data_IF_537985767021
#
_entry.id   IF_537985767021
#
_cell.length_a   1.000
_cell.length_b   1.000
_cell.length_c   1.000
_cell.angle_alpha   90.00
_cell.angle_beta   90.00
_cell.angle_gamma   90.00
#
_symmetry.space_group_name_H-M   'P 1'
#
loop_
_entity.id
_entity.type
_entity.pdbx_description
1 polymer ?
#
# COMPACT_ATOMS: atom_id res chain seq x y z
N UNK A 1 13.90 3.23 -1.55
CA UNK A 1 13.35 3.92 -2.91
C UNK A 1 11.90 3.88 -2.64
N UNK A 2 11.17 3.04 -2.40
CA UNK A 2 9.58 3.22 -2.67
C UNK A 2 8.86 4.02 -1.65
N UNK A 3 9.37 5.02 -0.48
CA UNK A 3 9.13 6.11 -0.01
C UNK A 3 9.28 7.64 -0.61
N UNK A 4 10.62 7.23 -1.08
CA UNK A 4 10.60 8.87 -1.98
C UNK A 4 10.03 8.71 -3.39
N UNK A 5 9.59 7.25 -4.02
CA UNK A 5 8.99 7.45 -5.23
C UNK A 5 7.40 7.55 -5.31
N UNK A 6 6.76 7.41 -3.88
CA UNK A 6 5.89 7.67 -3.46
C UNK A 6 5.61 9.35 -3.51
N UNK A 7 6.42 10.11 -2.68
CA UNK A 7 6.20 11.61 -2.67
C UNK A 7 6.72 12.39 -4.25
N UNK A 8 7.49 11.72 -5.01
CA UNK A 8 7.36 11.78 -6.67
C UNK A 8 6.31 12.07 -7.20
N UNK A 9 6.20 10.88 -7.34
CA UNK A 9 4.74 10.44 -7.74
C UNK A 9 3.68 11.68 -7.52
N UNK A 10 3.39 11.79 -6.13
CA UNK A 10 2.16 12.32 -6.09
C UNK A 10 2.94 14.11 -6.32
N UNK A 11 3.99 14.41 -6.20
CA UNK A 11 4.51 15.57 -6.64
C UNK A 11 3.97 16.03 -8.53
N UNK A 12 4.55 15.33 -9.12
CA UNK A 12 4.09 14.93 -10.53
C UNK A 12 2.64 15.21 -10.44
N UNK A 13 1.87 14.15 -10.02
CA UNK A 13 0.74 14.02 -10.33
C UNK A 13 -0.51 15.12 -9.79
N UNK A 14 0.08 15.55 -8.80
CA UNK A 14 -0.58 17.24 -8.32
C UNK A 14 0.02 18.31 -9.06
N UNK A 15 1.53 18.55 -9.62
CA UNK A 15 1.96 19.90 -10.09
C UNK A 15 2.41 20.45 -9.06
N UNK A 16 2.70 19.79 -7.62
CA UNK A 16 2.60 20.63 -6.53
C UNK A 16 3.77 20.68 -5.20
N UNK A 17 4.55 21.26 -4.43
CA UNK A 17 5.34 20.88 -3.16
C UNK A 17 4.68 21.15 -2.18
N UNK A 18 3.60 21.02 -2.04
CA UNK A 18 2.41 21.42 -0.85
C UNK A 18 2.67 19.83 -0.17
N UNK A 19 2.74 19.92 1.13
CA UNK A 19 2.74 18.63 2.06
C UNK A 19 1.24 18.02 1.98
N UNK A 20 0.26 19.60 2.32
CA UNK A 20 -0.66 18.76 2.61
C UNK A 20 -1.63 17.96 1.01
N UNK A 21 -1.29 19.49 0.16
CA UNK A 21 -1.70 18.33 -1.19
C UNK A 21 -1.58 17.07 -1.50
N UNK A 22 0.13 16.87 -1.31
CA UNK A 22 1.20 15.37 -1.44
C UNK A 22 -0.08 14.81 -0.68
N UNK A 23 -0.42 15.07 0.68
CA UNK A 23 -0.64 14.00 1.06
C UNK A 23 -1.81 13.54 1.25
N UNK A 24 -2.94 14.67 0.91
CA UNK A 24 -4.44 14.08 0.31
C UNK A 24 -4.31 13.31 -0.92
N UNK A 25 -3.62 13.62 -2.21
CA UNK A 25 -3.31 12.83 -3.20
C UNK A 25 -2.82 11.44 -2.72
N UNK A 26 -1.61 11.17 -1.68
CA UNK A 26 -1.57 9.94 -1.65
C UNK A 26 -2.19 9.18 -0.78
N UNK A 27 -3.09 9.91 -0.14
CA UNK A 27 -4.42 9.09 0.84
C UNK A 27 -5.72 9.00 0.01
N UNK A 28 -5.94 9.45 -1.23
CA UNK A 28 -6.75 9.34 -1.95
C UNK A 28 -6.90 8.19 -3.26
N UNK A 29 -8.03 8.05 -3.23
CA UNK A 29 -8.52 6.67 -3.88
C UNK A 29 -7.78 6.08 -5.39
N UNK A 30 -7.62 7.53 -6.10
CA UNK A 30 -6.70 7.69 -7.51
C UNK A 30 -5.14 7.12 -6.98
N UNK A 31 -4.64 7.33 -5.99
CA UNK A 31 -3.50 6.69 -5.65
C UNK A 31 -3.22 5.41 -5.97
N UNK A 32 -2.15 4.85 -6.83
CA UNK A 32 -1.34 3.98 -6.87
C UNK A 32 -0.20 3.97 -7.12
N UNK A 33 0.83 3.20 -6.87
CA UNK A 33 2.26 2.99 -7.68
C UNK A 33 2.54 1.28 -7.65
N UNK A 34 3.62 1.38 -8.58
CA UNK A 34 4.00 0.15 -9.27
C UNK A 34 5.33 0.02 -8.19
N UNK A 35 5.50 -1.23 -7.63
CA UNK A 35 6.91 -1.58 -6.94
C UNK A 35 7.17 -2.62 -7.19
N UNK A 36 7.55 -2.98 -8.72
CA UNK A 36 7.76 -4.67 -8.97
C UNK A 36 7.03 -5.70 -7.85
N UNK A 37 6.28 -5.32 -7.55
CA UNK A 37 5.93 -7.08 -6.45
C UNK A 37 4.37 -7.79 -7.20
N UNK A 38 4.30 -7.78 -9.09
CA UNK A 38 3.30 -7.83 -9.16
C UNK A 38 1.92 -8.08 -9.39
N UNK A 39 1.49 -6.64 -8.17
CA UNK A 39 0.04 -5.92 -8.07
C UNK A 39 0.08 -4.38 -7.54
N UNK A 40 -0.57 -3.35 -8.08
CA UNK A 40 -0.62 -2.05 -7.72
C UNK A 40 -0.68 -1.69 -6.47
N UNK A 41 0.07 -0.65 -5.62
CA UNK A 41 0.04 -1.02 -3.88
C UNK A 41 -0.30 0.15 -3.54
N UNK A 42 -1.32 0.01 -2.50
CA UNK A 42 -2.34 1.82 -2.49
C UNK A 42 -1.99 2.28 -0.38
N UNK A 43 -2.61 2.63 -0.63
CA UNK A 43 -2.38 2.96 1.10
C UNK A 43 -3.58 2.75 1.52
N UNK A 44 -3.98 2.14 3.15
CA UNK A 44 -4.99 1.98 3.60
C UNK A 44 -5.54 3.16 4.75
N UNK A 45 -6.38 3.52 4.22
CA UNK A 45 -7.35 4.92 4.48
C UNK A 45 -7.31 4.61 5.96
N UNK A 46 -7.55 3.54 7.11
CA UNK A 46 -7.77 3.56 8.51
C UNK A 46 -6.60 3.84 9.30
N UNK A 47 -5.24 2.96 8.96
CA UNK A 47 -3.90 2.99 9.57
C UNK A 47 -2.72 3.60 8.48
N UNK A 48 -3.20 4.39 7.47
CA UNK A 48 -2.03 4.84 6.49
C UNK A 48 -0.95 3.62 5.72
N UNK A 49 -1.28 2.23 6.23
CA UNK A 49 -0.06 1.46 6.11
C UNK A 49 -0.46 1.38 4.41
N UNK A 50 0.98 0.87 3.68
CA UNK A 50 1.12 0.29 2.71
C UNK A 50 0.64 -1.19 2.68
N UNK A 51 -0.56 -1.41 1.47
CA UNK A 51 -1.12 -2.79 1.20
C UNK A 51 -0.19 -2.85 -0.02
N UNK A 52 0.75 -4.07 0.27
CA UNK A 52 1.69 -4.75 -0.45
C UNK A 52 1.69 -6.35 -0.27
N UNK A 53 2.12 -7.26 -1.16
CA UNK A 53 2.63 -8.32 -1.09
C UNK A 53 3.64 -8.49 -0.02
N UNK A 54 3.78 -9.53 0.42
CA UNK A 54 4.92 -10.04 1.49
C UNK A 54 5.84 -11.13 0.56
N UNK A 55 7.01 -11.47 0.20
CA UNK A 55 7.63 -12.33 -0.66
C UNK A 55 8.39 -13.22 0.15
N UNK A 56 7.79 -13.94 0.82
CA UNK A 56 8.42 -15.17 1.15
C UNK A 56 9.19 -16.57 0.69
N UNK A 57 10.45 -16.44 1.16
CA UNK A 57 11.79 -17.10 0.74
C UNK A 57 12.61 -17.52 1.70
N UNK A 58 13.30 -19.04 1.30
CA UNK A 58 14.17 -20.17 1.88
C UNK A 58 15.22 -19.60 2.11
N UNK A 59 15.68 -18.47 1.35
CA UNK A 59 17.10 -17.57 1.55
C UNK A 59 17.62 -18.12 0.24
N UNK A 60 17.50 -18.93 -0.91
CA UNK A 60 17.70 -19.15 -2.31
C UNK A 60 17.21 -18.60 -3.62
N UNK A 61 15.46 -18.79 -3.09
CA UNK A 61 14.52 -18.04 -4.08
C UNK A 61 13.60 -17.84 -3.48
N UNK A 62 12.15 -16.90 -4.01
CA UNK A 62 11.05 -16.89 -3.64
C UNK A 62 10.23 -18.42 -3.80
N UNK A 63 9.84 -18.99 -2.65
CA UNK A 63 8.78 -19.65 -2.38
C UNK A 63 7.34 -19.47 -2.99
N UNK A 64 6.96 -18.04 -2.19
CA UNK A 64 5.78 -17.73 -2.38
C UNK A 64 5.83 -16.09 -2.25
N UNK A 65 4.52 -15.69 -2.55
CA UNK A 65 3.89 -14.32 -2.16
C UNK A 65 2.84 -14.76 -1.47
N UNK A 66 2.43 -14.13 -0.15
CA UNK A 66 1.58 -13.37 0.42
C UNK A 66 0.54 -12.36 0.17
N UNK A 67 -1.10 -12.37 0.07
CA UNK A 67 -1.36 -13.48 0.29
C UNK A 67 -0.77 -14.53 -1.04
N UNK A 68 -1.54 -15.61 -0.71
CA UNK A 68 -1.54 -16.73 -1.73
C UNK A 68 -3.22 -16.84 -2.25
N UNK A 69 -3.33 -17.35 -3.70
CA UNK A 69 -4.44 -17.64 -4.16
C UNK A 69 -5.46 -18.22 -2.85
N UNK A 70 -6.69 -17.82 -3.36
CA UNK A 70 -7.85 -18.45 -2.49
C UNK A 70 -7.99 -17.22 -0.66
N UNK A 71 -7.09 -16.65 -0.21
CA UNK A 71 -6.74 -16.08 0.70
C UNK A 71 -7.82 -14.22 0.05
N UNK A 72 -9.09 -14.51 0.49
CA UNK A 72 -9.94 -13.50 0.16
C UNK A 72 -10.16 -12.44 1.12
N UNK A 73 -10.32 -11.33 0.53
CA UNK A 73 -10.34 -9.94 1.47
C UNK A 73 -11.93 -8.99 0.73
N UNK A 74 -12.65 -8.04 1.61
CA UNK A 74 -14.28 -7.67 0.79
C UNK A 74 -13.64 -6.57 0.09
N UNK A 75 -12.46 -6.51 0.34
CA UNK A 75 -11.79 -4.67 -0.47
C UNK A 75 -10.87 -4.72 -1.40
N UNK A 76 -10.01 -6.10 -0.70
CA UNK A 76 -8.65 -5.94 -1.28
C UNK A 76 -7.94 -7.13 -0.50
N UNK A 77 -7.32 -8.29 -1.20
CA UNK A 77 -6.62 -9.30 -0.77
C UNK A 77 -5.46 -8.95 0.06
N UNK A 78 -4.79 -8.04 -0.57
CA UNK A 78 -3.98 -7.09 0.76
C UNK A 78 -4.01 -7.13 2.14
N UNK A 79 -5.34 -6.65 2.24
CA UNK A 79 -6.09 -6.43 3.51
C UNK A 79 -6.35 -8.13 4.30
N UNK A 80 -6.17 -9.10 4.09
CA UNK A 80 -5.57 -9.98 4.75
C UNK A 80 -4.47 -10.14 5.72
N UNK A 81 -3.44 -9.48 5.11
CA UNK A 81 -1.82 -8.92 5.67
C UNK A 81 -2.29 -8.00 6.88
N UNK A 82 -2.02 -8.40 8.36
CA UNK A 82 -2.32 -7.57 9.17
C UNK A 82 -3.65 -7.17 9.86
N UNK A 83 -3.78 -6.34 10.73
CA UNK A 83 -5.38 -6.08 11.40
C UNK A 83 -5.99 -5.25 10.61
N UNK A 84 -7.10 -5.94 10.01
CA UNK A 84 -8.59 -5.26 9.44
C UNK A 84 -8.83 -3.95 9.92
N UNK A 85 -9.78 -2.91 9.10
CA UNK A 85 -10.21 -2.14 9.46
C UNK A 85 -10.86 -1.92 10.82
N UNK A 86 -11.99 -3.10 11.00
CA UNK A 86 -12.81 -3.21 12.05
C UNK A 86 -11.93 -3.88 13.39
N UNK A 87 -10.82 -4.20 13.00
CA UNK A 87 -9.69 -4.77 14.31
C UNK A 87 -8.56 -3.79 15.01
N UNK A 88 -8.86 -2.53 14.00
CA UNK A 88 -7.72 -1.46 14.03
C UNK A 88 -8.13 -0.66 15.25
N UNK A 89 -7.12 -0.56 16.09
CA UNK A 89 -7.30 0.86 17.07
C UNK A 89 -6.71 2.17 16.97
N UNK A 90 -6.42 1.92 15.27
CA UNK A 90 -5.32 3.57 15.12
C UNK A 90 -6.70 4.62 14.78
N UNK A 91 -6.34 5.46 15.58
CA UNK A 91 -7.79 6.86 15.69
C UNK A 91 -6.35 7.94 14.76
N UNK A 92 -6.41 7.83 13.27
CA UNK A 92 -5.99 8.82 12.66
C UNK A 92 -6.12 10.26 12.83
N UNK A 93 -5.37 11.51 13.41
CA UNK A 93 -5.88 12.92 13.35
C UNK A 93 -6.28 13.68 12.31
#
# INVERSE_FOLDING_TARGET
WLAMRMIGEAATRTGSNDPEKLRLYLLGNDFSIAAFKGVRLTLRPWNQQLRQPILLSDGRMIVSVSPQEGFLHQTSELDTLGADQPESKCKLK
#
